data_IF_828498896885
#
_entry.id   IF_828498896885
#
_cell.length_a   1.000
_cell.length_b   1.000
_cell.length_c   1.000
_cell.angle_alpha   90.00
_cell.angle_beta   90.00
_cell.angle_gamma   90.00
#
_symmetry.space_group_name_H-M   'P 1'
#
loop_
_entity.id
_entity.type
_entity.pdbx_description
1 polymer ?
#
# COMPACT_ATOMS: atom_id res chain seq x y z
N UNK A 1 8.65 23.89 -10.78
CA UNK A 1 7.35 24.41 -10.13
C UNK A 1 6.95 22.81 -9.33
N UNK A 2 7.75 21.68 -9.65
CA UNK A 2 7.76 20.31 -8.81
C UNK A 2 8.59 20.17 -7.58
N UNK A 3 9.06 21.43 -7.46
CA UNK A 3 9.98 21.40 -5.72
C UNK A 3 9.01 22.29 -4.77
N UNK A 4 7.75 23.08 -4.89
CA UNK A 4 7.06 23.72 -4.51
C UNK A 4 5.85 22.53 -3.86
N UNK A 5 5.77 21.44 -4.71
CA UNK A 5 4.75 20.22 -4.26
C UNK A 5 5.61 19.30 -3.24
N UNK A 6 7.01 19.18 -3.37
CA UNK A 6 7.35 18.04 -2.94
C UNK A 6 7.44 18.92 -0.88
N UNK A 7 7.80 20.33 -0.78
CA UNK A 7 7.63 21.15 -0.04
C UNK A 7 5.96 20.76 0.59
N UNK A 8 5.35 21.39 0.27
CA UNK A 8 4.00 21.35 0.85
C UNK A 8 3.80 19.59 1.61
N UNK A 9 4.33 18.44 0.82
CA UNK A 9 3.98 16.90 1.00
C UNK A 9 4.87 17.14 2.64
N UNK A 10 5.85 17.46 2.75
CA UNK A 10 6.50 17.52 4.24
C UNK A 10 6.46 18.15 5.07
N UNK A 11 5.18 19.26 4.73
CA UNK A 11 4.57 19.89 5.54
C UNK A 11 3.48 19.97 6.81
N UNK A 12 3.21 18.92 5.37
CA UNK A 12 1.90 18.13 5.75
C UNK A 12 1.97 17.24 6.76
N UNK A 13 2.66 15.64 6.59
CA UNK A 13 2.59 15.17 7.35
C UNK A 13 2.97 14.92 8.47
N UNK A 14 3.12 15.88 9.54
CA UNK A 14 3.17 16.20 10.98
C UNK A 14 1.92 16.62 11.16
N UNK A 15 0.87 17.40 10.32
CA UNK A 15 -0.13 17.24 10.77
C UNK A 15 -1.23 15.96 10.54
N UNK A 16 -0.76 15.00 10.11
CA UNK A 16 -1.52 13.45 9.72
C UNK A 16 -1.72 13.52 11.02
N UNK A 17 -2.56 13.02 11.79
CA UNK A 17 -3.22 11.61 12.95
C UNK A 17 -2.97 10.69 12.40
N UNK A 18 -1.96 10.06 12.55
CA UNK A 18 -2.22 8.49 12.44
C UNK A 18 -1.50 7.79 11.27
N UNK A 19 -1.51 6.74 10.68
CA UNK A 19 -0.79 5.89 9.94
C UNK A 19 -0.86 6.48 8.45
N UNK A 20 -0.14 6.37 7.61
CA UNK A 20 -0.14 6.62 5.98
C UNK A 20 -0.07 5.74 5.32
N UNK A 21 -0.22 5.54 4.15
CA UNK A 21 -0.22 4.88 3.11
C UNK A 21 0.45 5.35 2.31
N UNK A 22 2.12 5.46 1.53
CA UNK A 22 2.99 5.80 0.59
C UNK A 22 2.80 5.39 -0.30
N UNK A 23 2.12 5.57 -1.13
CA UNK A 23 2.20 5.03 -2.83
C UNK A 23 3.42 5.58 -3.65
N UNK A 24 4.66 4.69 -3.53
CA UNK A 24 5.32 5.18 -5.02
C UNK A 24 5.27 4.45 -5.95
N UNK A 25 5.30 5.38 -6.95
CA UNK A 25 5.37 5.61 -8.47
C UNK A 25 6.79 5.77 -9.05
N UNK A 26 7.47 4.43 -9.24
CA UNK A 26 8.58 4.06 -9.38
C UNK A 26 8.71 3.55 -10.90
N UNK A 27 7.97 3.16 -11.91
CA UNK A 27 7.91 2.71 -13.03
C UNK A 27 8.33 2.98 -14.40
N UNK A 28 8.62 4.57 -14.06
CA UNK A 28 9.18 5.48 -15.14
C UNK A 28 10.64 6.47 -14.49
N UNK A 29 10.65 6.03 -13.72
CA UNK A 29 12.08 6.66 -12.91
C UNK A 29 12.99 5.36 -13.14
N UNK A 30 14.77 6.55 -13.40
CA UNK A 30 15.78 5.75 -13.54
C UNK A 30 16.16 5.88 -11.98
N UNK A 31 17.12 4.80 -11.59
CA UNK A 31 17.44 4.27 -10.48
C UNK A 31 18.63 6.12 -9.97
N UNK A 32 18.70 6.76 -10.11
CA UNK A 32 19.04 8.02 -9.40
C UNK A 32 17.65 8.56 -8.83
N UNK A 33 16.96 8.61 -9.94
CA UNK A 33 15.72 9.64 -9.37
C UNK A 33 14.73 8.78 -8.38
N UNK A 34 14.98 7.58 -8.12
CA UNK A 34 14.54 6.44 -7.08
C UNK A 34 15.15 6.75 -5.80
N UNK A 35 16.56 7.00 -5.71
CA UNK A 35 17.42 7.20 -4.87
C UNK A 35 17.13 8.37 -4.15
N UNK A 36 17.08 9.64 -5.23
CA UNK A 36 16.33 11.25 -4.25
C UNK A 36 15.01 10.51 -4.01
N UNK A 37 14.15 10.21 -4.57
CA UNK A 37 13.19 9.97 -3.83
C UNK A 37 13.02 9.36 -2.38
N UNK A 38 13.79 7.90 -2.54
CA UNK A 38 13.75 7.43 -1.20
C UNK A 38 14.53 8.44 -0.35
N UNK A 39 15.44 9.45 -0.39
CA UNK A 39 16.14 9.78 0.90
C UNK A 39 15.39 11.43 0.92
N UNK A 40 13.99 11.91 0.11
CA UNK A 40 13.30 12.82 0.23
C UNK A 40 11.93 12.14 1.79
N UNK A 41 11.91 10.79 0.92
CA UNK A 41 11.11 9.83 2.32
C UNK A 41 11.28 9.62 3.31
N UNK A 42 12.68 9.16 3.67
CA UNK A 42 13.62 8.34 5.10
C UNK A 42 13.05 9.62 5.91
N UNK A 43 12.69 11.55 5.68
CA UNK A 43 12.80 12.32 7.13
C UNK A 43 11.45 12.27 7.61
N UNK A 44 10.29 11.84 6.56
CA UNK A 44 8.86 12.11 6.97
C UNK A 44 8.45 11.01 7.42
N UNK A 45 8.75 9.58 7.06
CA UNK A 45 8.17 8.33 7.70
C UNK A 45 8.45 7.94 9.08
N UNK A 46 6.88 7.75 9.45
CA UNK A 46 7.06 7.10 10.89
C UNK A 46 7.30 5.53 10.63
N UNK A 47 7.80 4.51 11.73
CA UNK A 47 7.86 2.94 11.86
C UNK A 47 6.34 2.62 11.86
N UNK A 48 5.44 2.93 11.97
CA UNK A 48 4.02 2.47 11.97
C UNK A 48 3.16 3.05 10.37
N UNK A 49 3.65 4.03 9.39
CA UNK A 49 3.47 3.67 8.22
C UNK A 49 3.82 2.68 6.97
N UNK A 50 2.83 2.78 6.14
CA UNK A 50 3.01 1.76 5.21
C UNK A 50 3.51 2.13 3.86
N UNK A 51 4.81 1.54 3.27
CA UNK A 51 5.00 2.23 2.08
C UNK A 51 4.73 1.39 1.00
N UNK A 52 4.07 1.37 -0.27
CA UNK A 52 3.43 0.20 -1.11
C UNK A 52 3.87 1.01 -2.35
N UNK A 53 3.85 -0.09 -3.21
CA UNK A 53 4.60 0.44 -5.08
C UNK A 53 3.62 -1.22 -5.69
N UNK A 54 3.75 -0.43 -6.91
CA UNK A 54 3.52 -2.05 -8.13
C UNK A 54 5.04 -2.55 -8.23
N UNK A 55 5.63 -1.93 -8.17
CA UNK A 55 7.39 -2.40 -8.59
C UNK A 55 7.53 -3.14 -7.39
N UNK A 56 7.79 -3.94 -7.12
CA UNK A 56 8.49 -4.91 -6.26
C UNK A 56 9.85 -4.68 -6.03
N UNK A 57 10.74 -4.29 -6.68
CA UNK A 57 11.99 -4.28 -6.54
C UNK A 57 12.14 -3.16 -5.78
N UNK A 58 11.08 -2.11 -6.25
CA UNK A 58 11.70 -0.70 -5.45
C UNK A 58 10.99 -0.85 -3.65
N UNK A 59 10.63 -1.62 -3.40
CA UNK A 59 9.83 -2.26 -2.39
C UNK A 59 10.82 -2.82 -1.69
N UNK A 60 11.81 -4.09 -2.46
CA UNK A 60 13.28 -4.30 -1.71
C UNK A 60 14.09 -3.61 -1.44
N UNK A 61 14.71 -2.59 -2.25
CA UNK A 61 15.40 -1.51 -2.21
C UNK A 61 15.13 -0.70 -1.18
N UNK A 62 14.07 -0.10 -0.94
CA UNK A 62 13.45 0.57 0.11
C UNK A 62 13.59 -0.10 1.76
N UNK A 63 12.97 -1.01 1.87
CA UNK A 63 13.03 -2.08 3.02
C UNK A 63 14.61 -2.21 3.65
N UNK A 64 15.55 -2.01 3.01
CA UNK A 64 17.01 -1.89 3.66
C UNK A 64 17.18 -0.66 3.58
N UNK A 65 16.38 0.11 3.84
CA UNK A 65 17.00 1.70 3.76
C UNK A 65 16.14 2.06 5.37
N UNK A 66 14.87 1.46 5.42
CA UNK A 66 14.22 2.29 6.46
C UNK A 66 12.84 0.76 6.82
N UNK A 67 12.62 0.87 8.21
CA UNK A 67 12.07 0.07 8.87
C UNK A 67 10.49 0.14 9.08
N UNK A 68 9.49 0.20 8.10
CA UNK A 68 8.23 0.62 8.51
C UNK A 68 7.44 -1.10 7.80
N UNK A 69 6.00 -1.23 7.76
CA UNK A 69 5.15 -2.01 6.84
C UNK A 69 5.40 -1.61 5.62
N UNK A 70 5.22 -3.01 4.65
CA UNK A 70 6.14 -2.85 3.46
C UNK A 70 4.48 -3.53 2.79
N UNK A 71 4.11 -3.07 1.36
CA UNK A 71 2.59 -3.76 0.76
C UNK A 71 3.12 -3.72 -0.93
N UNK A 72 2.98 -4.86 -1.41
CA UNK A 72 2.75 -4.71 -2.80
C UNK A 72 1.78 -4.53 -3.67
N UNK A 73 1.70 -3.66 -4.46
CA UNK A 73 -0.34 -3.34 -5.26
C UNK A 73 -0.26 -3.95 -6.45
N UNK A 74 -1.74 -4.90 -6.39
CA UNK A 74 -1.48 -6.14 -7.44
C UNK A 74 -2.80 -5.49 -7.90
N UNK A 75 -2.96 -5.81 -9.42
CA UNK A 75 -3.78 -5.30 -10.00
C UNK A 75 -4.60 -6.17 -11.40
N UNK A 76 -3.66 -7.39 -11.28
CA UNK A 76 -3.70 -8.18 -12.50
C UNK A 76 -3.87 -9.54 -11.78
N UNK A 77 -4.00 -10.73 -12.62
CA UNK A 77 -3.99 -12.19 -12.56
C UNK A 77 -2.48 -12.61 -12.46
N UNK A 78 -1.84 -11.94 -13.00
CA UNK A 78 -0.19 -12.78 -13.12
C UNK A 78 0.78 -12.24 -11.80
N UNK A 79 0.34 -10.82 -11.18
CA UNK A 79 1.10 -10.66 -9.95
C UNK A 79 0.72 -10.96 -8.87
N UNK A 80 -0.78 -12.07 -8.92
CA UNK A 80 -1.29 -12.71 -7.79
C UNK A 80 -0.32 -13.99 -7.44
N UNK A 81 0.32 -14.26 -8.53
CA UNK A 81 0.95 -15.61 -8.78
C UNK A 81 2.56 -14.56 -7.95
N UNK A 82 3.10 -14.16 -8.28
CA UNK A 82 4.40 -13.41 -7.67
C UNK A 82 4.06 -13.13 -6.17
N UNK A 83 3.11 -12.52 -6.09
CA UNK A 83 2.71 -12.28 -4.79
C UNK A 83 2.73 -13.25 -3.74
N UNK A 84 2.04 -14.23 -3.93
CA UNK A 84 2.10 -15.38 -3.45
C UNK A 84 3.65 -15.92 -3.23
N UNK A 85 4.56 -16.42 -3.87
CA UNK A 85 5.75 -16.59 -3.76
C UNK A 85 6.77 -15.55 -2.56
N UNK A 86 6.09 -13.94 -2.56
CA UNK A 86 6.56 -13.38 -1.69
C UNK A 86 6.03 -13.74 -0.47
N UNK A 87 4.75 -13.98 -0.39
CA UNK A 87 3.92 -14.18 1.25
C UNK A 87 4.53 -15.45 1.54
N UNK A 88 5.36 -16.41 0.95
CA UNK A 88 5.78 -17.43 1.82
C UNK A 88 7.19 -16.75 2.66
N UNK A 89 7.99 -16.01 2.19
CA UNK A 89 8.81 -15.52 2.47
C UNK A 89 9.32 -14.17 3.26
N UNK A 90 8.41 -13.25 3.45
CA UNK A 90 7.86 -12.33 4.03
C UNK A 90 6.35 -12.51 4.74
N UNK A 91 6.62 -12.63 6.04
CA UNK A 91 5.63 -12.83 6.61
C UNK A 91 4.77 -11.00 7.09
N UNK A 92 5.92 -10.52 6.90
CA UNK A 92 5.58 -8.57 7.37
C UNK A 92 5.00 -8.14 6.12
N UNK A 93 5.20 -8.69 5.18
CA UNK A 93 4.29 -8.12 3.84
C UNK A 93 2.84 -8.01 3.47
N UNK A 94 2.66 -6.72 3.56
CA UNK A 94 1.06 -6.55 2.81
C UNK A 94 0.67 -6.38 1.65
N UNK A 95 -0.36 -6.52 1.08
CA UNK A 95 -0.84 -6.86 -0.06
C UNK A 95 -1.82 -6.10 -0.40
N UNK A 96 -2.02 -4.81 -1.24
CA UNK A 96 -2.79 -4.15 -1.89
C UNK A 96 -3.58 -5.15 -3.32
N UNK A 97 -4.54 -5.13 -2.74
CA UNK A 97 -4.99 -6.15 -4.16
C UNK A 97 -6.42 -5.64 -4.66
N UNK A 98 -6.47 -5.26 -5.64
CA UNK A 98 -7.63 -5.01 -6.52
C UNK A 98 -9.31 -5.91 -6.21
N UNK A 99 -9.47 -5.45 -5.70
CA UNK A 99 -11.25 -6.42 -5.62
C UNK A 99 -11.25 -7.15 -6.31
N UNK A 100 -11.58 -7.39 -7.78
CA UNK A 100 -12.20 -8.00 -8.75
C UNK A 100 -11.12 -9.39 -8.38
N UNK A 101 -9.36 -9.52 -8.15
CA UNK A 101 -8.45 -10.49 -8.02
C UNK A 101 -9.35 -11.06 -6.73
N UNK A 102 -9.91 -10.79 -6.33
CA UNK A 102 -10.39 -12.28 -4.91
C UNK A 102 -11.56 -12.87 -5.54
N UNK A 103 -12.09 -12.84 -6.93
CA UNK A 103 -12.34 -13.89 -7.25
C UNK A 103 -11.90 -15.08 -8.39
N UNK A 104 -10.58 -14.44 -8.29
CA UNK A 104 -9.47 -15.39 -9.07
C UNK A 104 -9.56 -16.52 -8.68
N UNK A 105 -9.48 -17.52 -8.87
CA UNK A 105 -9.10 -18.91 -8.39
C UNK A 105 -7.54 -19.16 -7.96
N UNK A 106 -6.92 -18.03 -8.25
CA UNK A 106 -5.51 -18.26 -8.20
C UNK A 106 -5.56 -17.53 -6.97
N UNK A 107 -6.59 -16.46 -6.32
CA UNK A 107 -6.36 -15.90 -4.74
C UNK A 107 -6.18 -16.73 -3.53
N UNK A 108 -4.62 -16.79 -2.85
CA UNK A 108 -4.17 -17.59 -2.78
C UNK A 108 -3.54 -16.71 -1.17
N UNK A 109 -3.99 -15.54 -1.25
CA UNK A 109 -2.98 -14.32 -0.40
C UNK A 109 -3.83 -14.87 1.45
N UNK A 110 -3.06 -14.09 2.07
CA UNK A 110 -3.37 -14.11 3.39
C UNK A 110 -4.60 -12.60 3.42
N UNK A 111 -5.84 -12.86 4.00
CA UNK A 111 -6.67 -11.82 4.21
C UNK A 111 -5.91 -11.16 5.26
N UNK A 112 -5.75 -11.56 6.43
CA UNK A 112 -5.15 -10.37 7.89
C UNK A 112 -3.84 -9.44 7.57
N UNK A 113 -3.47 -9.75 6.05
CA UNK A 113 -2.34 -8.74 5.46
C UNK A 113 -2.65 -8.28 4.38
N UNK A 114 -4.30 -8.49 3.82
CA UNK A 114 -4.52 -7.70 2.43
C UNK A 114 -5.59 -6.62 2.72
N UNK A 115 -5.01 -5.58 2.04
CA UNK A 115 -6.28 -4.28 1.92
C UNK A 115 -6.49 -4.70 0.31
N UNK A 116 -7.56 -3.96 0.41
CA UNK A 116 -8.68 -4.49 -0.54
C UNK A 116 -8.61 -2.95 -1.20
N UNK A 117 -8.76 -2.64 -2.49
CA UNK A 117 -9.11 -1.56 -3.35
C UNK A 117 -9.71 -1.31 -4.62
N UNK A 118 -10.56 -0.74 -4.99
CA UNK A 118 -10.88 0.60 -4.22
C UNK A 118 -12.35 0.07 -4.14
N UNK A 119 -12.91 0.23 -2.91
CA UNK A 119 -14.15 -0.12 -2.38
C UNK A 119 -14.94 0.67 -1.72
N UNK A 120 -15.99 1.25 -2.65
CA UNK A 120 -16.60 2.60 -2.45
C UNK A 120 -18.17 2.40 -2.16
N UNK A 121 -18.55 0.86 -2.18
CA UNK A 121 -19.85 0.26 -1.63
C UNK A 121 -19.99 -0.53 0.00
N UNK A 122 -21.04 0.02 0.43
CA UNK A 122 -21.35 0.07 1.62
C UNK A 122 -20.77 -1.70 1.79
N UNK A 123 -21.95 -2.51 1.05
CA UNK A 123 -22.08 -3.90 2.14
C UNK A 123 -20.60 -4.71 1.46
N UNK A 124 -19.94 -4.21 0.54
CA UNK A 124 -18.59 -4.61 0.07
C UNK A 124 -17.70 -4.50 1.29
N UNK A 125 -17.60 -2.89 1.79
CA UNK A 125 -17.11 -2.38 2.38
C UNK A 125 -16.99 -3.16 3.81
N UNK A 126 -18.10 -3.72 4.56
CA UNK A 126 -18.53 -4.38 5.73
C UNK A 126 -17.73 -6.11 4.97
N UNK A 127 -18.28 -6.46 4.37
CA UNK A 127 -17.98 -7.64 3.68
C UNK A 127 -16.53 -8.57 3.46
N UNK A 128 -15.92 -7.49 2.98
CA UNK A 128 -14.68 -7.18 3.17
C UNK A 128 -13.88 -8.07 4.49
N UNK A 129 -14.35 -6.73 5.64
CA UNK A 129 -13.83 -6.64 6.43
C UNK A 129 -14.33 -7.71 7.35
N UNK A 130 -15.46 -8.13 7.26
CA UNK A 130 -16.16 -9.52 8.43
C UNK A 130 -15.38 -10.91 7.13
N UNK A 131 -14.95 -10.84 6.45
CA UNK A 131 -14.36 -12.12 5.73
C UNK A 131 -12.66 -11.81 6.44
N UNK A 132 -11.82 -10.79 7.02
CA UNK A 132 -11.24 -10.86 7.89
C UNK A 132 -9.84 -10.32 7.11
N UNK A 133 -10.47 -9.13 6.34
CA UNK A 133 -9.13 -8.37 5.27
C UNK A 133 -8.49 -7.27 6.35
N UNK A 134 -6.70 -7.24 6.21
CA UNK A 134 -6.94 -6.09 6.93
C UNK A 134 -7.20 -4.68 7.27
N UNK A 135 -7.26 -4.90 6.15
CA UNK A 135 -8.54 -2.97 5.69
C UNK A 135 -8.58 -2.74 4.38
N UNK A 136 -9.80 -1.84 3.69
CA UNK A 136 -9.56 -1.58 2.73
C UNK A 136 -9.37 0.18 2.26
N UNK A 137 -9.26 0.30 0.91
CA UNK A 137 -9.40 1.34 0.51
C UNK A 137 -10.44 2.16 -0.34
N UNK A 138 -10.90 3.35 0.17
CA UNK A 138 -12.19 4.03 -0.44
C UNK A 138 -11.67 5.27 -0.82
N UNK A 139 -12.52 5.93 -1.90
CA UNK A 139 -12.58 7.23 -2.00
C UNK A 139 -13.37 8.25 -1.41
N UNK A 140 -13.92 7.40 -0.47
CA UNK A 140 -15.44 8.20 0.12
C UNK A 140 -15.54 7.87 1.55
N UNK A 141 -13.93 8.24 2.25
CA UNK A 141 -13.50 7.27 3.81
C UNK A 141 -14.71 8.37 4.76
N UNK A 142 -14.88 9.36 4.89
CA UNK A 142 -16.08 10.12 5.82
C UNK A 142 -17.20 9.14 5.85
N UNK A 143 -17.60 8.76 5.16
CA UNK A 143 -18.81 7.51 4.39
C UNK A 143 -18.64 6.45 5.28
N UNK A 144 -17.41 6.11 5.09
CA UNK A 144 -17.28 4.50 5.30
C UNK A 144 -16.78 4.60 6.75
N UNK A 145 -16.23 5.36 7.11
CA UNK A 145 -15.75 5.14 8.94
C UNK A 145 -16.80 4.67 9.37
N UNK A 146 -18.33 4.94 9.44
CA UNK A 146 -19.76 5.17 10.36
C UNK A 146 -19.52 3.50 10.52
N UNK A 147 -19.20 2.53 9.55
CA UNK A 147 -19.19 1.36 8.99
C UNK A 147 -18.24 0.33 9.93
N UNK A 148 -17.36 0.86 10.44
CA UNK A 148 -16.38 0.26 10.84
C UNK A 148 -16.19 0.03 12.55
N UNK A 149 -16.45 -1.08 12.36
CA UNK A 149 -16.43 -2.14 13.89
C UNK A 149 -15.17 -1.58 14.80
#
# INVERSE_FOLDING_TARGET
>A
DNVKKDELILSSRDQIKGKVNFEIKTDSLLQPQIDILFQKMLPILHPEDIVTSFNWKSIQDFKELFSCRYGIILDHEDALFEAKSLSIHDEDMFFMVERTLLDSRNFDLPLNRTVIWTVNEKNDFVHFLDMGAFGVITDIPDTMHIYRK
#
